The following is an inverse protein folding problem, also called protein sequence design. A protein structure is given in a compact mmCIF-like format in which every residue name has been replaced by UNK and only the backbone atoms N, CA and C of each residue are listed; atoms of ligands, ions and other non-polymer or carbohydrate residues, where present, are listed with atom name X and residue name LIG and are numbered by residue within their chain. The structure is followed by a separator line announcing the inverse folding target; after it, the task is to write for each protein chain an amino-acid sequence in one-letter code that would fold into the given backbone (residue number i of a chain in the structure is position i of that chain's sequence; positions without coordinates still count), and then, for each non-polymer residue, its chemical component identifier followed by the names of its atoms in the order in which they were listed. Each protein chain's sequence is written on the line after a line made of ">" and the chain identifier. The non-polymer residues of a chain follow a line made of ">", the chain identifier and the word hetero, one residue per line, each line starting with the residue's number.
data_IF_431647359041
#
_entry.id   IF_431647359041
#
_cell.length_a   1.000
_cell.length_b   1.000
_cell.length_c   1.000
_cell.angle_alpha   90.00
_cell.angle_beta   90.00
_cell.angle_gamma   90.00
#
_symmetry.space_group_name_H-M   'P 1'
#
loop_
_entity.id
_entity.type
_entity.pdbx_description
1 polymer ?
#
# COMPACT_ATOMS: atom_id res chain seq x y z
N UNK A 1 36.03 2.41 29.25
CA UNK A 1 35.55 1.29 28.81
C UNK A 1 34.13 1.13 28.54
N UNK A 2 34.34 1.86 27.34
CA UNK A 2 32.99 2.77 26.48
C UNK A 2 32.78 1.91 25.64
N UNK A 3 33.97 0.62 25.10
CA UNK A 3 33.39 0.72 23.61
C UNK A 3 33.06 -0.80 23.05
N UNK A 4 32.59 -1.42 24.35
CA UNK A 4 32.05 -2.93 24.19
C UNK A 4 30.54 -3.07 24.65
N UNK A 5 29.93 -2.25 25.79
CA UNK A 5 28.79 -2.59 25.85
C UNK A 5 27.73 -2.09 24.83
N UNK A 6 27.77 -0.95 24.30
CA UNK A 6 27.12 -0.26 22.96
C UNK A 6 27.10 -1.34 22.02
N UNK A 7 28.26 -2.01 21.75
CA UNK A 7 28.31 -2.70 20.42
C UNK A 7 27.18 -3.33 20.57
N UNK A 8 27.44 -4.43 21.95
CA UNK A 8 26.58 -5.61 21.88
C UNK A 8 25.07 -5.44 21.63
N UNK A 9 24.67 -3.91 22.45
CA UNK A 9 23.44 -3.58 22.36
C UNK A 9 22.71 -3.57 20.84
N UNK A 10 23.52 -2.74 20.15
CA UNK A 10 23.20 -2.40 18.62
C UNK A 10 23.12 -3.85 17.69
N UNK A 11 23.84 -4.78 17.87
CA UNK A 11 23.70 -6.33 17.63
C UNK A 11 22.13 -6.85 18.09
N UNK A 12 22.00 -6.91 19.40
CA UNK A 12 20.80 -7.32 19.83
C UNK A 12 19.40 -7.13 19.50
N UNK A 13 19.35 -5.67 18.92
CA UNK A 13 17.85 -4.75 18.35
C UNK A 13 18.07 -5.12 16.83
N UNK A 14 18.97 -5.86 15.78
CA UNK A 14 19.41 -5.77 14.41
C UNK A 14 18.78 -7.31 13.97
N UNK A 15 18.79 -8.34 14.71
CA UNK A 15 18.73 -9.86 14.17
C UNK A 15 17.27 -10.28 14.25
N UNK A 16 16.20 -9.43 14.60
CA UNK A 16 14.51 -10.08 14.67
C UNK A 16 14.79 -11.27 13.48
N UNK A 17 15.20 -12.00 13.27
CA UNK A 17 15.07 -12.59 11.81
C UNK A 17 13.37 -13.57 11.99
N UNK A 18 12.45 -13.48 10.77
CA UNK A 18 10.87 -14.18 10.48
C UNK A 18 11.53 -15.39 10.74
N UNK A 19 12.69 -15.71 10.87
CA UNK A 19 12.93 -17.24 10.56
C UNK A 19 12.78 -17.78 11.89
N UNK A 20 12.97 -17.06 12.98
CA UNK A 20 13.48 -17.63 14.22
C UNK A 20 11.83 -17.26 15.32
N UNK A 21 11.75 -18.38 15.95
CA UNK A 21 11.01 -18.50 16.81
C UNK A 21 10.83 -17.19 17.96
N UNK A 22 10.22 -16.54 18.21
CA UNK A 22 9.86 -15.36 19.57
C UNK A 22 10.24 -15.90 20.61
N UNK A 23 11.51 -15.27 21.28
CA UNK A 23 12.06 -15.65 22.73
C UNK A 23 11.29 -14.79 23.52
N UNK A 24 11.17 -14.84 24.91
CA UNK A 24 11.06 -14.35 25.87
C UNK A 24 11.30 -12.64 26.21
N UNK A 25 12.11 -12.41 25.92
CA UNK A 25 12.52 -10.93 26.44
C UNK A 25 12.51 -9.87 24.87
N UNK A 26 12.41 -10.12 24.15
CA UNK A 26 12.68 -8.86 23.48
C UNK A 26 11.68 -8.98 22.07
N UNK A 27 11.11 -10.09 21.24
CA UNK A 27 9.82 -10.47 20.62
C UNK A 27 8.96 -11.37 21.14
N UNK A 28 7.91 -10.78 21.73
CA UNK A 28 6.43 -11.02 22.78
C UNK A 28 5.85 -11.93 21.42
N UNK A 29 5.21 -12.79 21.68
CA UNK A 29 4.43 -14.00 20.79
C UNK A 29 3.11 -12.75 20.38
N UNK A 30 2.70 -12.43 19.37
CA UNK A 30 1.32 -11.93 18.58
C UNK A 30 0.80 -13.26 18.22
N UNK A 31 1.57 -13.71 17.04
CA UNK A 31 0.72 -14.78 16.41
C UNK A 31 0.85 -14.88 15.19
N UNK A 32 0.04 -15.68 14.35
CA UNK A 32 0.38 -15.55 12.84
C UNK A 32 -0.46 -15.93 11.74
N UNK A 33 -1.52 -14.58 12.82
CA UNK A 33 -2.62 -13.97 11.89
C UNK A 33 -2.69 -12.53 12.39
N UNK A 34 -2.42 -11.63 11.46
CA UNK A 34 -2.61 -10.48 11.75
C UNK A 34 -3.63 -9.57 10.66
N UNK A 35 -4.26 -8.37 10.97
CA UNK A 35 -4.82 -7.77 10.18
C UNK A 35 -4.13 -6.29 10.15
N UNK A 36 -3.78 -5.89 8.61
CA UNK A 36 -2.83 -4.55 8.56
C UNK A 36 -3.76 -3.64 7.45
N UNK A 37 -3.48 -2.28 8.78
CA UNK A 37 -4.33 -1.95 7.75
C UNK A 37 -3.23 -0.12 6.87
N UNK A 38 -3.84 0.42 5.84
CA UNK A 38 -2.91 1.31 5.31
C UNK A 38 -3.78 2.22 5.18
N UNK A 39 -2.97 3.41 4.95
CA UNK A 39 -3.82 4.65 4.79
C UNK A 39 -3.08 5.20 3.61
N UNK A 40 -3.66 5.50 2.15
CA UNK A 40 -2.88 6.00 0.81
C UNK A 40 -3.49 7.00 0.44
N UNK A 41 -2.62 7.79 -0.18
CA UNK A 41 -2.96 8.74 -1.53
C UNK A 41 -2.48 7.91 -2.24
N UNK A 42 -3.80 7.14 -3.34
CA UNK A 42 -3.30 5.76 -4.41
C UNK A 42 -2.98 7.10 -5.78
N UNK A 43 -1.84 6.74 -6.37
CA UNK A 43 -1.78 6.53 -7.93
C UNK A 43 -3.05 5.74 -8.38
N UNK A 44 -3.02 5.90 -9.68
CA UNK A 44 -4.15 5.21 -10.48
C UNK A 44 -3.91 3.65 -10.31
N UNK A 45 -2.49 2.73 -10.11
CA UNK A 45 -2.38 1.54 -9.97
C UNK A 45 -3.07 1.43 -8.67
N UNK A 46 -3.30 2.01 -8.17
CA UNK A 46 -3.99 1.17 -6.69
C UNK A 46 -5.49 1.42 -6.50
N UNK A 47 -6.01 1.95 -8.05
CA UNK A 47 -7.61 2.08 -8.26
C UNK A 47 -8.02 0.90 -9.39
N UNK A 48 -8.93 0.98 -9.26
CA UNK A 48 -9.79 0.43 -10.41
C UNK A 48 -10.96 1.33 -11.33
N UNK A 49 -10.98 0.71 -12.21
CA UNK A 49 -12.02 1.59 -13.44
C UNK A 49 -13.11 0.10 -14.04
N UNK A 50 -14.29 -0.17 -14.00
CA UNK A 50 -15.03 -1.61 -14.43
C UNK A 50 -15.53 -0.82 -16.07
N UNK A 51 -15.14 0.68 -16.27
CA UNK A 51 -15.79 1.06 -17.52
C UNK A 51 -15.32 1.27 -18.79
N UNK A 52 -15.24 1.42 -19.85
CA UNK A 52 -14.80 1.83 -21.19
C UNK A 52 -13.73 2.80 -20.96
N UNK A 53 -13.97 3.84 -20.14
CA UNK A 53 -13.51 4.72 -19.56
C UNK A 53 -12.33 5.10 -18.37
N UNK A 54 -12.11 3.72 -18.39
CA UNK A 54 -10.75 3.44 -17.37
C UNK A 54 -9.57 3.97 -18.19
N UNK A 55 -8.43 4.22 -17.87
CA UNK A 55 -7.63 4.87 -17.95
C UNK A 55 -6.34 3.81 -17.88
N UNK A 56 -5.22 4.14 -18.84
CA UNK A 56 -4.21 3.01 -18.40
C UNK A 56 -4.00 3.39 -17.15
N UNK A 57 -2.77 2.26 -16.54
CA UNK A 57 -2.74 1.94 -15.27
C UNK A 57 -3.60 1.69 -14.19
N UNK A 58 -5.08 2.12 -13.99
CA UNK A 58 -6.02 1.10 -13.59
C UNK A 58 -6.28 0.11 -13.38
N UNK A 59 -6.99 -0.93 -13.19
CA UNK A 59 -6.99 -1.77 -13.26
C UNK A 59 -8.85 -2.12 -13.74
N UNK A 60 -9.00 -3.20 -14.07
CA UNK A 60 -9.99 -3.11 -15.05
C UNK A 60 -11.60 -3.72 -13.79
N UNK A 61 -11.07 -4.30 -12.24
CA UNK A 61 -12.21 -5.11 -11.92
C UNK A 61 -11.39 -4.60 -10.36
N UNK A 62 -12.18 -4.43 -9.66
CA UNK A 62 -11.93 -4.40 -7.80
C UNK A 62 -11.34 -5.69 -7.42
N UNK A 63 -11.22 -6.61 -7.98
CA UNK A 63 -11.37 -8.20 -8.08
C UNK A 63 -9.64 -8.72 -8.83
N UNK A 64 -9.45 -7.83 -10.10
CA UNK A 64 -8.16 -7.78 -10.32
C UNK A 64 -7.16 -7.04 -9.24
N UNK A 65 -7.66 -5.66 -9.00
CA UNK A 65 -6.68 -4.78 -7.84
C UNK A 65 -6.38 -5.76 -6.96
N UNK A 66 -7.57 -6.32 -6.27
CA UNK A 66 -7.03 -7.49 -5.03
C UNK A 66 -6.40 -8.11 -5.32
N UNK A 67 -6.33 -8.92 -6.17
CA UNK A 67 -5.48 -10.41 -6.62
C UNK A 67 -4.32 -9.58 -6.86
N UNK A 68 -4.17 -8.48 -7.86
CA UNK A 68 -2.67 -7.84 -7.90
C UNK A 68 -1.89 -7.56 -6.32
N UNK A 69 -2.69 -7.31 -5.40
CA UNK A 69 -2.29 -6.86 -4.47
C UNK A 69 -1.79 -7.91 -3.00
N UNK A 70 -3.22 -8.85 -3.34
CA UNK A 70 -2.53 -10.23 -3.06
C UNK A 70 -0.91 -11.24 -3.12
N UNK A 71 -0.93 -10.76 -4.84
CA UNK A 71 0.11 -11.18 -5.34
C UNK A 71 1.19 -10.36 -4.60
N UNK A 72 1.48 -9.40 -4.63
CA UNK A 72 2.49 -8.47 -4.38
C UNK A 72 2.93 -9.23 -3.17
N UNK A 73 2.28 -8.82 -2.35
CA UNK A 73 1.93 -8.96 -0.38
C UNK A 73 2.32 -10.15 -0.66
N UNK A 74 2.35 -11.19 -0.66
CA UNK A 74 2.77 -12.79 -1.52
C UNK A 74 4.07 -12.61 -1.68
N UNK A 75 4.48 -12.28 -2.80
CA UNK A 75 5.66 -12.29 -3.07
C UNK A 75 6.75 -11.84 -1.75
N UNK A 76 6.25 -10.55 -1.61
CA UNK A 76 7.14 -9.70 -0.81
C UNK A 76 7.22 -10.48 0.58
N UNK A 77 6.97 -11.39 1.50
CA UNK A 77 7.04 -12.58 2.24
C UNK A 77 7.39 -13.28 2.07
N UNK A 78 7.74 -13.69 0.71
CA UNK A 78 8.07 -14.85 0.49
C UNK A 78 10.08 -14.41 -0.15
N UNK A 79 10.45 -13.17 -0.60
CA UNK A 79 11.11 -12.21 -0.61
C UNK A 79 12.02 -11.91 0.51
N UNK A 80 11.23 -11.40 1.69
CA UNK A 80 11.51 -11.47 2.99
C UNK A 80 12.37 -12.12 3.97
N UNK A 81 11.81 -13.81 3.76
CA UNK A 81 11.55 -14.66 4.54
C UNK A 81 13.27 -15.33 3.53
N UNK A 82 12.87 -15.61 2.27
CA UNK A 82 14.09 -16.10 1.41
C UNK A 82 15.56 -15.13 1.62
N UNK A 83 15.13 -14.23 1.80
CA UNK A 83 16.68 -12.98 1.85
C UNK A 83 17.42 -13.37 3.51
N UNK A 84 16.44 -13.43 4.34
CA UNK A 84 16.80 -14.07 5.68
C UNK A 84 17.04 -15.76 5.53
N UNK A 85 16.94 -16.47 5.33
CA UNK A 85 16.74 -17.86 5.05
C UNK A 85 16.15 -18.30 4.16
N UNK A 86 16.87 -18.61 3.27
CA UNK A 86 16.24 -19.17 1.80
C UNK A 86 15.78 -20.83 1.55
N UNK A 87 16.16 -21.46 2.99
CA UNK A 87 15.62 -22.88 3.02
C UNK A 87 14.72 -22.62 4.19
N UNK A 88 13.94 -21.32 4.93
CA UNK A 88 12.51 -21.66 5.51
C UNK A 88 11.23 -20.93 4.44
N UNK A 89 11.71 -20.42 2.95
CA UNK A 89 11.25 -19.43 2.16
C UNK A 89 9.85 -20.26 2.16
N UNK A 90 9.98 -22.14 1.78
CA UNK A 90 8.91 -22.81 1.35
C UNK A 90 8.29 -23.19 2.56
N UNK A 91 8.70 -23.36 4.03
CA UNK A 91 8.18 -23.00 5.02
C UNK A 91 7.04 -22.34 5.44
N UNK A 92 7.26 -20.94 5.09
CA UNK A 92 6.03 -19.96 5.26
C UNK A 92 5.33 -19.99 4.07
N UNK A 93 3.83 -20.76 4.65
CA UNK A 93 3.26 -20.45 3.44
C UNK A 93 1.99 -19.48 3.80
N UNK A 94 2.26 -18.40 3.13
CA UNK A 94 1.11 -16.91 3.79
C UNK A 94 -0.37 -17.24 3.05
N UNK A 95 -1.39 -16.72 3.35
CA UNK A 95 -2.59 -16.60 2.79
C UNK A 95 -2.82 -15.25 3.06
N UNK A 96 -3.02 -14.96 2.01
CA UNK A 96 -3.22 -13.50 1.99
C UNK A 96 -5.05 -13.00 1.65
N UNK A 97 -5.64 -12.22 2.45
CA UNK A 97 -6.70 -12.14 1.65
C UNK A 97 -6.38 -10.07 1.75
N UNK A 98 -7.41 -9.62 0.85
CA UNK A 98 -7.44 -7.46 1.26
C UNK A 98 -8.96 -7.77 0.87
N UNK A 99 -9.59 -6.52 1.94
CA UNK A 99 -10.96 -6.51 1.60
C UNK A 99 -10.87 -5.51 0.90
N UNK A 100 -12.27 -5.46 -0.01
CA UNK A 100 -12.31 -4.70 -1.59
C UNK A 100 -12.69 -3.70 -1.23
N UNK A 101 -13.75 -3.56 -0.19
CA UNK A 101 -14.88 -2.76 0.49
C UNK A 101 -13.96 -0.84 0.23
N UNK A 102 -13.07 -1.26 0.73
CA UNK A 102 -11.96 0.45 0.70
C UNK A 102 -11.63 0.93 -0.62
N UNK A 103 -11.74 0.25 -2.01
CA UNK A 103 -11.12 0.39 -2.88
C UNK A 103 -11.98 1.08 -3.40
N UNK A 104 -11.18 1.91 -4.21
CA UNK A 104 -11.83 3.59 -4.50
C UNK A 104 -11.74 2.85 -6.42
N UNK A 105 -13.10 3.06 -7.25
CA UNK A 105 -13.39 3.76 -8.73
C UNK A 105 -13.52 4.76 -9.24
N UNK A 106 -12.45 5.91 -9.22
CA UNK A 106 -12.44 7.21 -10.10
C UNK A 106 -12.56 6.93 -10.97
N UNK A 107 -13.59 7.78 -11.86
CA UNK A 107 -13.34 7.79 -13.39
C UNK A 107 -12.89 9.11 -13.48
N UNK A 108 -11.63 9.08 -14.55
CA UNK A 108 -10.69 10.01 -14.57
C UNK A 108 -11.11 11.63 -15.54
N UNK A 109 -11.29 12.37 -15.39
CA UNK A 109 -11.55 13.76 -16.06
C UNK A 109 -10.45 14.47 -16.33
N UNK A 110 -9.56 14.50 -17.23
CA UNK A 110 -8.36 15.10 -17.80
C UNK A 110 -8.20 16.72 -17.47
N UNK A 111 -7.47 17.17 -16.95
CA UNK A 111 -7.49 18.66 -17.19
C UNK A 111 -6.88 19.54 -17.59
N UNK A 112 -7.53 19.41 -19.15
CA UNK A 112 -7.09 20.26 -20.52
C UNK A 112 -8.14 20.89 -20.75
N UNK A 113 -7.96 22.09 -21.74
CA UNK A 113 -8.51 22.87 -22.39
C UNK A 113 -9.08 22.25 -23.81
N UNK A 114 -10.24 22.41 -24.13
CA UNK A 114 -10.53 21.86 -25.59
C UNK A 114 -10.30 22.59 -26.86
N UNK A 115 -10.91 23.82 -26.51
CA UNK A 115 -10.72 25.18 -26.99
C UNK A 115 -10.55 26.09 -26.56
N UNK A 116 -9.46 27.22 -27.68
CA UNK A 116 -8.85 28.58 -27.14
C UNK A 116 -9.40 29.73 -26.62
N UNK A 117 -10.76 29.61 -27.17
CA UNK A 117 -11.89 30.58 -26.85
C UNK A 117 -12.62 30.69 -26.05
N UNK A 118 -12.65 31.76 -24.82
CA UNK A 118 -14.18 32.23 -23.92
C UNK A 118 -13.82 31.30 -22.69
N UNK A 119 -15.00 30.84 -21.77
CA UNK A 119 -15.16 30.31 -20.67
C UNK A 119 -15.85 29.07 -20.84
N UNK A 120 -14.71 28.23 -20.48
CA UNK A 120 -15.78 26.47 -20.84
C UNK A 120 -15.72 25.96 -19.51
N UNK A 121 -16.35 25.52 -18.67
CA UNK A 121 -16.55 24.36 -18.04
C UNK A 121 -15.98 22.74 -18.17
N UNK A 122 -15.04 23.20 -17.95
CA UNK A 122 -13.90 21.23 -18.15
C UNK A 122 -14.46 19.84 -17.51
N UNK A 123 -14.61 19.95 -16.39
CA UNK A 123 -14.70 19.21 -15.04
C UNK A 123 -15.53 19.90 -13.59
N UNK A 124 -16.75 19.21 -13.62
CA UNK A 124 -17.40 19.46 -12.26
C UNK A 124 -16.78 19.11 -10.65
N UNK A 125 -17.24 19.79 -9.88
CA UNK A 125 -16.35 19.64 -8.66
C UNK A 125 -16.70 18.68 -8.32
N UNK A 126 -16.26 17.18 -7.23
CA UNK A 126 -16.32 16.22 -6.95
C UNK A 126 -15.64 15.27 -8.22
N UNK A 127 -15.27 15.94 -9.45
CA UNK A 127 -14.97 14.71 -10.20
C UNK A 127 -13.15 14.60 -10.02
N UNK A 128 -12.55 13.53 -10.63
CA UNK A 128 -11.35 13.27 -10.00
C UNK A 128 -10.32 13.45 -11.44
N UNK A 129 -8.57 13.86 -11.40
CA UNK A 129 -8.12 13.63 -12.09
C UNK A 129 -6.34 13.40 -11.38
N UNK A 130 -5.68 12.94 -12.57
CA UNK A 130 -4.44 13.14 -11.67
C UNK A 130 -3.18 14.29 -11.93
N UNK A 131 -2.82 14.30 -10.75
CA UNK A 131 -2.14 15.32 -10.53
C UNK A 131 -1.08 14.81 -9.62
N UNK A 132 0.68 15.08 -10.21
CA UNK A 132 1.95 14.67 -9.66
C UNK A 132 1.68 13.16 -8.99
N UNK A 133 1.47 12.10 -9.92
CA UNK A 133 0.88 10.66 -10.34
C UNK A 133 -0.30 10.31 -9.14
N UNK A 134 -0.57 11.02 -8.26
CA UNK A 134 -1.69 10.70 -7.32
C UNK A 134 -2.86 11.14 -7.77
N UNK A 135 -4.28 9.95 -7.24
CA UNK A 135 -5.87 10.43 -7.97
C UNK A 135 -6.25 12.06 -7.00
N UNK A 136 -6.64 12.80 -7.47
CA UNK A 136 -7.25 14.39 -6.49
C UNK A 136 -9.35 14.17 -7.06
N UNK A 137 -9.40 14.89 -6.06
CA UNK A 137 -11.01 15.33 -6.54
C UNK A 137 -10.89 16.40 -6.31
N UNK A 138 -11.44 16.91 -7.33
CA UNK A 138 -11.97 18.42 -7.91
C UNK A 138 -12.56 18.87 -6.22
N UNK A 139 -12.66 19.92 -5.50
CA UNK A 139 -13.37 20.48 -4.81
C UNK A 139 -14.15 21.67 -5.42
N UNK A 140 -13.80 22.44 -6.64
CA UNK A 140 -14.06 23.53 -7.19
C UNK A 140 -14.43 22.95 -8.85
N UNK A 141 -15.33 23.90 -9.20
CA UNK A 141 -15.71 23.28 -11.10
C UNK A 141 -14.41 23.97 -11.99
N UNK A 142 -13.66 23.08 -12.29
CA UNK A 142 -12.45 23.31 -13.13
C UNK A 142 -12.90 23.99 -14.55
N UNK A 143 -12.20 25.21 -14.85
CA UNK A 143 -12.89 26.10 -15.78
C UNK A 143 -11.85 26.74 -16.52
N UNK A 144 -11.80 26.69 -18.34
CA UNK A 144 -10.89 27.58 -19.31
C UNK A 144 -11.44 28.79 -19.39
N UNK A 145 -10.31 29.85 -19.18
CA UNK A 145 -11.14 31.12 -19.51
C UNK A 145 -9.95 31.34 -20.95
N UNK A 146 -9.92 31.75 -21.75
CA UNK A 146 -9.21 32.05 -22.98
C UNK A 146 -8.12 30.73 -23.59
N UNK A 147 -8.56 29.75 -23.38
CA UNK A 147 -7.71 28.51 -23.69
C UNK A 147 -6.95 27.79 -22.22
N UNK A 148 -6.58 28.87 -21.71
CA UNK A 148 -6.15 28.59 -19.88
C UNK A 148 -6.98 28.07 -19.04
N UNK A 149 -6.37 26.69 -18.50
CA UNK A 149 -6.98 26.42 -17.60
C UNK A 149 -6.50 27.01 -15.90
N UNK A 150 -7.76 27.61 -15.44
CA UNK A 150 -8.20 28.09 -14.70
C UNK A 150 -7.92 27.61 -13.20
N UNK A 151 -7.09 27.49 -12.39
CA UNK A 151 -6.25 27.01 -11.03
C UNK A 151 -7.95 26.16 -10.50
N UNK A 152 -8.11 24.98 -10.62
CA UNK A 152 -8.50 23.71 -9.75
C UNK A 152 -8.15 23.35 -8.40
N UNK A 153 -8.69 23.98 -7.78
CA UNK A 153 -8.69 23.44 -6.31
C UNK A 153 -8.80 22.19 -5.84
N UNK A 154 -7.92 21.31 -5.51
CA UNK A 154 -8.31 19.74 -5.43
C UNK A 154 -7.93 19.14 -3.89
N UNK A 155 -8.01 17.91 -3.51
CA UNK A 155 -8.09 17.80 -2.16
C UNK A 155 -7.49 16.12 -2.75
N UNK A 156 -5.97 15.57 -2.42
CA UNK A 156 -5.87 14.35 -2.61
C UNK A 156 -7.10 12.97 -1.86
N UNK A 157 -7.25 12.14 -2.80
CA UNK A 157 -8.35 11.32 -2.48
C UNK A 157 -7.44 10.24 -1.01
N UNK A 158 -7.97 9.91 -0.86
CA UNK A 158 -7.94 8.86 0.29
C UNK A 158 -8.50 7.63 0.31
N UNK A 159 -7.79 6.35 0.47
CA UNK A 159 -8.25 5.03 -0.39
C UNK A 159 -7.64 4.06 1.40
N UNK A 160 -8.00 3.15 2.18
CA UNK A 160 -7.60 2.21 3.03
C UNK A 160 -7.20 0.65 2.32
N UNK A 161 -5.90 0.05 2.30
CA UNK A 161 -5.54 -0.93 1.87
C UNK A 161 -5.37 -1.92 3.70
N UNK A 162 -6.37 -2.66 3.40
CA UNK A 162 -6.51 -3.73 4.61
C UNK A 162 -6.56 -5.25 4.54
N UNK A 163 -5.12 -5.96 4.63
CA UNK A 163 -5.18 -6.97 4.27
C UNK A 163 -5.55 -8.19 5.78
N UNK A 164 -5.91 -8.78 5.51
CA UNK A 164 -5.48 -10.40 6.23
C UNK A 164 -4.97 -11.38 5.91
N UNK A 165 -3.85 -11.38 7.34
CA UNK A 165 -2.63 -12.15 6.59
C UNK A 165 -2.76 -13.19 7.90
N UNK A 166 -2.51 -14.54 7.16
CA UNK A 166 -2.08 -15.78 8.18
C UNK A 166 -1.41 -16.52 7.59
N UNK A 167 -0.13 -16.87 8.38
CA UNK A 167 0.97 -17.07 7.82
C UNK A 167 1.17 -18.78 8.66
N UNK A 168 0.93 -19.79 7.45
CA UNK A 168 1.05 -20.94 8.46
C UNK A 168 2.80 -21.51 8.29
N UNK A 169 3.05 -21.70 9.42
CA UNK A 169 4.60 -22.27 9.56
C UNK A 169 4.71 -23.49 10.42
N UNK A 170 5.25 -24.88 9.27
CA UNK A 170 5.23 -25.97 9.94
C UNK A 170 5.66 -26.38 11.25
N UNK A 171 6.41 -25.40 11.63
CA UNK A 171 7.60 -25.91 13.26
C UNK A 171 6.84 -25.41 14.34
N UNK A 172 5.50 -24.71 14.46
CA UNK A 172 4.77 -24.12 14.99
C UNK A 172 5.02 -22.84 15.62
N UNK A 173 5.94 -22.36 15.14
CA UNK A 173 6.60 -21.32 15.70
C UNK A 173 5.55 -19.91 15.13
N UNK A 174 5.36 -18.94 16.21
CA UNK A 174 4.53 -17.88 16.74
C UNK A 174 5.42 -16.69 16.20
N UNK A 175 4.85 -15.71 14.89
CA UNK A 175 5.47 -14.55 15.10
C UNK A 175 5.51 -13.29 16.31
N UNK A 176 6.15 -12.31 16.28
CA UNK A 176 5.58 -11.32 17.20
C UNK A 176 5.64 -10.13 16.27
N UNK A 177 5.10 -9.36 17.69
CA UNK A 177 4.75 -8.02 16.52
C UNK A 177 5.95 -7.27 15.63
N UNK A 178 7.09 -7.34 16.19
CA UNK A 178 8.36 -6.79 15.27
C UNK A 178 8.68 -7.48 13.62
N UNK A 179 8.31 -9.16 14.07
CA UNK A 179 8.11 -9.78 12.67
C UNK A 179 6.93 -8.88 11.75
N UNK A 180 5.59 -8.53 12.02
CA UNK A 180 4.67 -8.02 11.94
C UNK A 180 5.03 -6.78 11.18
N UNK A 181 5.88 -6.10 11.76
CA UNK A 181 6.25 -4.93 11.57
C UNK A 181 7.42 -4.46 10.37
N UNK A 182 7.99 -5.83 10.31
CA UNK A 182 9.10 -6.17 9.11
C UNK A 182 8.19 -6.29 7.84
N UNK A 183 6.98 -7.15 8.12
CA UNK A 183 6.78 -7.86 7.07
C UNK A 183 5.46 -6.87 6.37
N UNK A 184 5.00 -5.56 7.08
CA UNK A 184 4.32 -4.69 6.72
C UNK A 184 5.28 -3.10 6.51
N UNK A 185 6.50 -3.11 6.89
CA UNK A 185 7.31 -2.20 5.89
C UNK A 185 7.86 -2.62 4.48
N UNK A 186 7.98 -3.72 4.38
CA UNK A 186 8.35 -4.54 3.29
C UNK A 186 7.18 -4.27 2.44
N UNK A 187 6.12 -4.78 2.66
CA UNK A 187 4.67 -4.61 1.58
C UNK A 187 4.31 -3.28 1.41
N UNK A 188 4.74 -2.35 2.26
CA UNK A 188 4.68 -0.67 2.08
C UNK A 188 5.71 -0.35 1.01
N UNK A 189 6.98 -1.23 1.17
CA UNK A 189 8.29 -0.26 0.53
C UNK A 189 7.60 -1.02 -1.03
N UNK A 190 7.60 -1.96 -1.20
CA UNK A 190 7.04 -2.22 -2.43
C UNK A 190 6.06 -1.66 -3.06
N UNK A 191 4.90 -2.07 -2.39
CA UNK A 191 3.81 -0.86 -2.95
C UNK A 191 4.54 0.41 -3.64
N UNK A 192 4.84 1.32 -2.62
CA UNK A 192 5.72 2.95 -2.72
C UNK A 192 6.76 2.86 -4.37
N UNK A 193 7.18 1.18 -4.28
CA UNK A 193 7.77 1.54 -5.57
C UNK A 193 7.77 1.06 -6.58
N UNK A 194 6.46 0.47 -6.41
CA UNK A 194 5.80 -0.44 -8.02
C UNK A 194 4.68 0.70 -8.53
N UNK A 195 4.14 1.51 -7.53
CA UNK A 195 2.82 2.76 -7.99
C UNK A 195 2.99 4.05 -7.52
N UNK A 196 4.38 4.45 -6.98
CA UNK A 196 4.39 5.70 -6.71
C UNK A 196 3.22 6.39 -5.79
N UNK A 197 2.10 5.34 -5.23
CA UNK A 197 1.62 6.09 -4.30
C UNK A 197 2.20 6.65 -2.94
N UNK A 198 1.23 7.31 -2.16
CA UNK A 198 1.97 8.11 -0.88
C UNK A 198 1.32 7.39 0.23
N UNK A 199 1.77 6.69 1.43
CA UNK A 199 1.67 6.53 2.42
C UNK A 199 1.29 7.08 3.48
N UNK A 200 0.41 6.99 4.25
CA UNK A 200 0.58 8.38 5.59
C UNK A 200 0.53 7.92 6.80
N UNK A 201 0.65 6.51 6.94
CA UNK A 201 0.71 5.40 7.86
C UNK A 201 2.14 4.63 7.53
N UNK A 202 2.86 3.34 8.61
CA UNK A 202 3.41 2.75 8.28
C UNK A 202 2.54 1.00 8.12
N UNK A 203 1.24 1.32 8.18
CA UNK A 203 0.47 0.18 8.33
C UNK A 203 0.28 -0.41 10.03
N UNK A 204 -1.52 0.00 10.50
CA UNK A 204 -1.44 -0.60 11.49
C UNK A 204 -1.47 -1.97 11.56
N UNK A 205 -1.24 -2.51 12.99
CA UNK A 205 -1.23 -3.71 12.93
C UNK A 205 -2.40 -4.66 13.94
N UNK A 206 -3.00 -4.92 13.87
CA UNK A 206 -4.19 -5.52 14.84
C UNK A 206 -4.33 -6.94 14.94
N UNK A 207 -4.65 -7.49 16.10
CA UNK A 207 -5.12 -9.31 15.98
C UNK A 207 -5.89 -9.38 15.16
N UNK A 208 -6.44 -10.69 14.52
CA UNK A 208 -6.89 -11.03 13.91
C UNK A 208 -7.50 -12.41 14.08
#
# INVERSE_FOLDING_TARGET
>A
MIGLKFILLIILTTFVSLSFSCGSFNCRSYGNKARITYEVEPSLYLTYNPTYTHVNRQHSSSSSLADSLKQLATNEIYELVSSENPAYASAFTPNVKIDQSYFISPEIIPSVCKNDNGTELIAESGTYFVENSLVRQRTENATCINGTLQYSRSNPVMTKLVYTIDIKIPTGQKLCYDHWTKITEAIKGKIIIDTNSNFLNTGMIERA
#
